data_IF_675506077935
#
_entry.id   IF_675506077935
#
_cell.length_a   1.000
_cell.length_b   1.000
_cell.length_c   1.000
_cell.angle_alpha   90.00
_cell.angle_beta   90.00
_cell.angle_gamma   90.00
#
_symmetry.space_group_name_H-M   'P 1'
#
loop_
_entity.id
_entity.type
_entity.pdbx_description
1 polymer ?
#
# COMPACT_ATOMS: atom_id res chain seq x y z
N UNK A 1 15.12 -23.26 -14.15
CA UNK A 1 15.59 -23.87 -12.54
C UNK A 1 15.00 -24.60 -11.39
N UNK A 2 13.61 -23.96 -11.32
CA UNK A 2 12.45 -24.68 -10.42
C UNK A 2 12.30 -26.05 -11.25
N UNK A 3 11.66 -25.39 -12.38
CA UNK A 3 10.88 -26.69 -12.93
C UNK A 3 11.83 -27.88 -12.98
N UNK A 4 12.93 -27.42 -14.25
CA UNK A 4 14.16 -28.49 -14.41
C UNK A 4 14.50 -29.52 -12.81
N UNK A 5 14.65 -28.79 -11.96
CA UNK A 5 15.19 -29.56 -11.25
C UNK A 5 14.51 -30.12 -10.53
N UNK A 6 12.81 -30.03 -10.32
CA UNK A 6 11.75 -31.42 -10.12
C UNK A 6 11.48 -32.18 -11.48
N UNK A 7 12.09 -31.89 -12.42
CA UNK A 7 11.75 -32.67 -13.62
C UNK A 7 10.15 -32.49 -14.29
N UNK A 8 9.43 -31.10 -13.64
CA UNK A 8 8.16 -30.45 -14.24
C UNK A 8 8.46 -29.72 -15.47
N UNK A 9 7.60 -30.84 -16.53
CA UNK A 9 8.06 -30.44 -17.76
C UNK A 9 6.48 -29.47 -18.22
N UNK A 10 6.54 -28.42 -18.16
CA UNK A 10 5.13 -27.93 -18.89
C UNK A 10 5.65 -26.87 -20.19
N UNK A 11 5.08 -27.13 -21.29
CA UNK A 11 4.93 -26.61 -22.56
C UNK A 11 4.65 -25.36 -22.34
N UNK A 12 3.13 -24.88 -21.84
CA UNK A 12 2.69 -23.77 -21.60
C UNK A 12 3.81 -23.26 -20.76
N UNK A 13 4.00 -23.15 -19.72
CA UNK A 13 5.01 -22.74 -18.91
C UNK A 13 6.23 -22.17 -19.54
N UNK A 14 6.44 -23.22 -20.68
CA UNK A 14 7.84 -22.38 -20.94
C UNK A 14 7.28 -21.55 -22.37
N UNK A 15 6.21 -21.46 -22.70
CA UNK A 15 5.70 -20.40 -23.76
C UNK A 15 5.57 -19.45 -23.03
N UNK A 16 5.06 -19.29 -21.99
CA UNK A 16 4.96 -17.96 -21.17
C UNK A 16 5.99 -17.35 -20.82
N UNK A 17 6.90 -18.17 -20.68
CA UNK A 17 8.47 -17.65 -20.05
C UNK A 17 9.02 -17.15 -21.21
N UNK A 18 9.36 -17.45 -22.57
CA UNK A 18 9.75 -17.36 -23.58
C UNK A 18 9.08 -15.98 -24.51
N UNK A 19 7.97 -16.05 -24.17
CA UNK A 19 7.21 -14.83 -24.78
C UNK A 19 7.25 -13.60 -24.18
N UNK A 20 7.88 -13.70 -22.58
CA UNK A 20 7.53 -12.36 -21.11
C UNK A 20 9.20 -12.37 -21.78
N UNK A 21 9.94 -13.13 -21.73
CA UNK A 21 11.81 -12.57 -21.97
C UNK A 21 11.61 -12.20 -23.24
N UNK A 22 11.40 -12.59 -23.95
CA UNK A 22 11.64 -12.02 -25.56
C UNK A 22 11.10 -10.44 -25.81
N UNK A 23 9.82 -10.35 -24.97
CA UNK A 23 9.61 -9.19 -24.84
C UNK A 23 10.39 -8.42 -24.16
N UNK A 24 10.42 -8.61 -23.07
CA UNK A 24 11.22 -7.54 -22.00
C UNK A 24 12.63 -7.49 -22.73
N UNK A 25 13.43 -7.87 -23.26
CA UNK A 25 14.43 -7.89 -24.31
C UNK A 25 14.24 -7.05 -25.11
N UNK A 26 13.18 -6.37 -26.28
CA UNK A 26 12.75 -5.94 -27.45
C UNK A 26 11.89 -4.70 -26.72
N UNK A 27 11.65 -4.38 -25.24
CA UNK A 27 11.05 -3.74 -24.74
C UNK A 27 10.92 -2.16 -25.10
N UNK A 28 10.83 -1.26 -25.82
CA UNK A 28 11.04 -0.03 -26.11
C UNK A 28 10.01 0.92 -24.82
N UNK A 29 10.61 1.59 -24.61
CA UNK A 29 10.20 2.43 -23.20
C UNK A 29 8.90 2.82 -22.92
N UNK A 30 8.39 3.00 -24.48
CA UNK A 30 6.77 3.75 -24.54
C UNK A 30 5.92 2.32 -23.90
N UNK A 31 6.47 0.78 -24.33
CA UNK A 31 5.52 0.08 -25.14
C UNK A 31 4.78 -0.35 -23.37
N UNK A 32 3.46 -0.83 -23.80
CA UNK A 32 2.56 -1.45 -22.74
C UNK A 32 3.64 -2.69 -22.18
N UNK A 33 3.50 -3.11 -21.27
CA UNK A 33 3.78 -4.98 -20.92
C UNK A 33 2.71 -5.82 -21.31
N UNK A 34 3.22 -6.51 -22.02
CA UNK A 34 2.15 -7.80 -22.44
C UNK A 34 1.44 -8.13 -21.26
N UNK A 35 0.21 -9.16 -21.32
CA UNK A 35 -0.58 -9.72 -20.45
C UNK A 35 0.45 -10.60 -19.31
N UNK A 36 1.06 -11.33 -20.22
CA UNK A 36 2.43 -12.36 -19.53
C UNK A 36 3.23 -11.50 -18.05
N UNK A 37 3.13 -10.48 -18.79
CA UNK A 37 4.61 -10.04 -18.07
C UNK A 37 3.81 -8.94 -16.59
N UNK A 38 2.56 -8.48 -16.96
CA UNK A 38 1.72 -8.26 -15.94
C UNK A 38 1.53 -8.47 -15.02
N UNK A 39 0.91 -10.09 -15.32
CA UNK A 39 0.25 -11.08 -14.45
C UNK A 39 1.69 -11.20 -13.60
N UNK A 40 2.77 -11.79 -14.10
CA UNK A 40 3.99 -12.31 -13.09
C UNK A 40 4.22 -10.89 -12.41
N UNK A 41 4.51 -9.58 -12.81
CA UNK A 41 4.77 -8.42 -11.78
C UNK A 41 3.38 -8.42 -10.92
N UNK A 42 1.77 -8.31 -10.87
CA UNK A 42 0.99 -8.73 -9.98
C UNK A 42 1.39 -9.88 -9.05
N UNK A 43 2.07 -11.13 -9.50
CA UNK A 43 2.20 -12.11 -8.66
C UNK A 43 3.33 -11.57 -7.84
N UNK A 44 4.34 -11.35 -8.09
CA UNK A 44 5.64 -10.96 -7.47
C UNK A 44 5.26 -9.94 -6.14
N UNK A 45 4.28 -8.68 -6.57
CA UNK A 45 3.66 -7.63 -5.78
C UNK A 45 2.59 -8.38 -4.89
N UNK A 46 2.21 -8.99 -5.29
CA UNK A 46 1.00 -9.84 -3.59
C UNK A 46 2.13 -10.90 -3.33
N UNK A 47 2.96 -11.35 -3.76
CA UNK A 47 3.77 -12.50 -2.97
C UNK A 47 4.90 -11.45 -2.03
N UNK A 48 5.25 -10.06 -2.19
CA UNK A 48 5.76 -9.34 -1.39
C UNK A 48 4.86 -8.79 -0.23
N UNK A 49 3.68 -8.23 -0.70
CA UNK A 49 2.31 -7.68 0.11
C UNK A 49 2.32 -8.89 1.23
N UNK A 50 2.33 -10.34 0.88
CA UNK A 50 1.90 -11.15 1.52
C UNK A 50 3.22 -11.27 2.88
N UNK A 51 4.27 -11.47 1.93
CA UNK A 51 5.52 -11.72 2.74
C UNK A 51 5.67 -10.85 4.05
N UNK A 52 4.73 -9.20 3.94
CA UNK A 52 5.29 -8.03 4.67
C UNK A 52 4.02 -8.67 5.90
N UNK A 53 2.51 -8.68 5.47
CA UNK A 53 1.76 -9.21 6.03
C UNK A 53 1.88 -10.01 7.54
N UNK A 54 2.54 -11.08 6.65
CA UNK A 54 3.03 -12.64 7.60
C UNK A 54 4.09 -12.26 8.73
N UNK A 55 5.10 -11.35 8.44
CA UNK A 55 5.91 -10.64 9.16
C UNK A 55 5.43 -9.74 10.47
N UNK A 56 4.57 -9.05 10.20
CA UNK A 56 3.66 -8.29 10.94
C UNK A 56 2.36 -9.18 11.93
N UNK A 57 2.69 -10.39 11.47
CA UNK A 57 1.35 -11.43 12.29
C UNK A 57 0.11 -11.43 12.01
N UNK A 58 -0.13 -11.36 10.51
CA UNK A 58 -1.30 -11.26 9.97
C UNK A 58 -1.14 -12.71 9.78
N UNK A 59 -2.63 -13.27 9.06
CA UNK A 59 -2.71 -15.06 8.76
C UNK A 59 -3.25 -14.59 7.21
N UNK A 60 -3.08 -15.62 6.19
CA UNK A 60 -3.64 -15.67 4.83
C UNK A 60 -5.32 -15.08 4.43
N UNK A 61 -6.27 -15.52 5.68
CA UNK A 61 -7.60 -15.15 6.22
C UNK A 61 -7.78 -13.52 6.11
N UNK A 62 -7.06 -13.16 6.46
CA UNK A 62 -6.87 -11.83 6.85
C UNK A 62 -6.37 -10.76 5.98
N UNK A 63 -5.47 -11.20 4.87
CA UNK A 63 -5.26 -10.57 3.49
C UNK A 63 -5.88 -10.94 2.52
N UNK A 64 -6.55 -9.58 2.09
CA UNK A 64 -8.19 -9.30 1.17
C UNK A 64 -7.29 -8.70 -0.09
N UNK A 65 -7.02 -9.42 -1.18
CA UNK A 65 -6.43 -8.83 -2.68
C UNK A 65 -7.92 -8.53 -3.05
N UNK A 66 -8.70 -7.02 -3.10
CA UNK A 66 -9.67 -7.10 -3.51
C UNK A 66 -10.12 -6.75 -5.44
N UNK A 67 -8.71 -6.53 -5.97
CA UNK A 67 -8.44 -6.42 -7.30
C UNK A 67 -10.05 -5.77 -7.62
N UNK A 68 -9.78 -4.53 -7.43
CA UNK A 68 -10.88 -3.43 -7.70
C UNK A 68 -11.10 -3.27 -9.24
N UNK A 69 -12.15 -3.00 -9.87
CA UNK A 69 -12.22 -3.53 -11.87
C UNK A 69 -11.66 -1.51 -12.25
N UNK A 70 -11.33 -0.62 -11.21
CA UNK A 70 -10.64 0.31 -11.69
C UNK A 70 -9.38 -0.09 -12.03
N UNK A 71 -9.06 -0.98 -11.42
CA UNK A 71 -7.18 -1.17 -11.15
C UNK A 71 -6.82 -1.93 -12.77
N UNK A 72 -7.79 -2.90 -13.33
CA UNK A 72 -7.96 -3.53 -14.02
C UNK A 72 -8.11 -3.35 -15.80
N UNK A 73 -7.78 -1.84 -15.65
CA UNK A 73 -7.95 -1.36 -17.61
C UNK A 73 -6.84 -1.43 -18.56
N UNK A 74 -5.65 -2.59 -17.92
CA UNK A 74 -4.74 -2.90 -18.26
C UNK A 74 -3.53 -1.54 -19.03
N UNK A 75 -3.65 -0.36 -19.05
CA UNK A 75 -3.77 1.56 -19.50
C UNK A 75 -3.30 1.50 -18.36
N UNK A 76 -2.42 2.92 -18.54
CA UNK A 76 -1.90 4.05 -17.62
C UNK A 76 -2.94 4.54 -17.26
N UNK A 77 -4.01 5.17 -18.06
CA UNK A 77 -5.10 5.99 -17.58
C UNK A 77 -5.92 4.76 -16.59
N UNK A 78 -6.43 4.90 -15.49
CA UNK A 78 -7.17 3.89 -14.58
C UNK A 78 -8.55 4.78 -14.85
N UNK A 79 -9.90 3.60 -14.74
CA UNK A 79 -10.93 4.22 -14.63
C UNK A 79 -11.51 4.83 -13.53
N UNK A 80 -12.35 5.56 -13.80
CA UNK A 80 -13.39 6.34 -12.80
C UNK A 80 -13.60 5.44 -11.43
N UNK A 81 -13.32 5.25 -10.16
CA UNK A 81 -13.95 4.94 -9.16
C UNK A 81 -15.48 3.90 -9.86
N UNK A 82 -16.11 3.23 -9.82
CA UNK A 82 -17.16 2.44 -10.09
C UNK A 82 -18.06 2.27 -8.97
N UNK A 83 -19.78 1.74 -8.92
CA UNK A 83 -20.46 1.06 -7.93
C UNK A 83 -19.68 -0.12 -7.86
N UNK A 84 -19.25 -0.93 -8.22
CA UNK A 84 -18.58 -2.21 -8.33
C UNK A 84 -17.59 -2.14 -7.52
N UNK A 85 -16.65 -1.24 -7.19
CA UNK A 85 -15.79 -1.11 -6.33
C UNK A 85 -16.15 -0.59 -4.97
N UNK A 86 -16.89 0.16 -4.88
CA UNK A 86 -17.34 0.77 -3.72
C UNK A 86 -18.09 -0.33 -3.33
N UNK A 87 -19.05 -1.63 -3.99
CA UNK A 87 -19.74 -2.74 -2.98
C UNK A 87 -18.64 -3.56 -2.93
N UNK A 88 -17.68 -3.93 -3.32
CA UNK A 88 -16.53 -4.61 -2.58
C UNK A 88 -16.01 -4.19 -1.37
N UNK A 89 -15.77 -2.89 -1.21
CA UNK A 89 -15.58 -2.27 0.07
C UNK A 89 -16.11 -2.57 0.58
N UNK A 90 -17.84 -2.18 0.52
CA UNK A 90 -18.91 -2.22 1.80
C UNK A 90 -19.04 -3.39 1.88
N UNK A 91 -18.55 -4.66 1.48
CA UNK A 91 -19.00 -6.40 1.60
C UNK A 91 -17.39 -6.65 2.91
N UNK A 92 -16.59 -6.17 2.66
CA UNK A 92 -15.08 -6.48 2.82
C UNK A 92 -15.76 -5.78 4.35
N UNK A 93 -16.20 -4.59 4.68
CA UNK A 93 -16.06 -4.05 5.86
C UNK A 93 -17.20 -4.52 6.30
N UNK A 94 -18.15 -4.84 6.34
CA UNK A 94 -19.53 -5.68 6.53
C UNK A 94 -19.18 -7.00 7.21
N UNK A 95 -18.04 -7.56 6.91
CA UNK A 95 -17.92 -8.62 6.43
C UNK A 95 -16.92 -9.08 7.89
N UNK A 96 -16.16 -7.41 8.12
CA UNK A 96 -15.19 -7.69 9.02
C UNK A 96 -15.71 -6.60 10.62
N UNK A 97 -16.22 -6.07 10.21
CA UNK A 97 -16.75 -4.92 10.76
C UNK A 97 -15.85 -4.01 12.10
N UNK A 98 -14.58 -3.56 11.54
CA UNK A 98 -14.14 -2.96 12.02
C UNK A 98 -14.28 -1.95 13.39
N UNK A 99 -13.86 -1.44 14.26
CA UNK A 99 -13.58 -0.73 15.12
C UNK A 99 -12.68 0.74 14.54
N UNK A 100 -11.58 0.38 13.97
CA UNK A 100 -10.73 1.00 13.11
C UNK A 100 -10.38 0.79 11.86
N UNK A 101 -10.60 1.55 10.44
CA UNK A 101 -9.45 1.77 9.12
C UNK A 101 -8.54 2.82 9.11
N UNK A 102 -7.74 2.66 9.01
CA UNK A 102 -6.69 2.91 8.00
C UNK A 102 -6.58 3.17 6.84
N UNK A 103 -6.52 4.28 6.28
CA UNK A 103 -6.52 4.45 4.67
C UNK A 103 -5.30 5.44 4.57
N UNK A 104 -4.45 5.36 3.27
CA UNK A 104 -3.21 6.15 2.80
C UNK A 104 -4.71 7.59 2.55
N UNK A 105 -4.09 8.80 3.64
CA UNK A 105 -4.81 10.33 2.93
C UNK A 105 -3.61 11.18 2.22
N UNK A 106 -3.09 10.21 0.96
CA UNK A 106 -1.56 11.39 0.34
C UNK A 106 -2.38 11.38 -0.60
N UNK A 107 -3.29 12.60 -0.79
CA UNK A 107 -3.77 13.04 -2.22
C UNK A 107 -2.17 13.44 -3.29
N UNK A 108 -1.55 13.93 -3.13
CA UNK A 108 -0.36 14.03 -3.74
C UNK A 108 -0.05 12.58 -4.39
N UNK A 109 -0.62 11.91 -4.70
CA UNK A 109 -0.69 10.69 -5.54
C UNK A 109 -0.22 11.12 -6.92
N UNK A 110 1.10 10.77 -7.60
CA UNK A 110 1.22 11.31 -9.25
C UNK A 110 0.67 9.86 -10.13
N UNK A 111 0.25 9.10 -9.68
CA UNK A 111 -0.59 8.26 -10.24
C UNK A 111 -2.44 8.02 -10.14
N UNK A 112 -2.55 9.00 -8.88
CA UNK A 112 -3.85 9.28 -8.63
C UNK A 112 -4.42 8.60 -7.99
N UNK A 113 -4.28 6.80 -7.81
CA UNK A 113 -4.70 5.45 -7.44
C UNK A 113 -5.25 5.72 -5.90
N UNK A 114 -4.17 6.39 -5.04
CA UNK A 114 -4.38 6.42 -3.94
C UNK A 114 -6.20 7.55 -3.56
N UNK A 115 -6.22 8.34 -4.44
CA UNK A 115 -7.27 9.17 -4.44
C UNK A 115 -8.55 8.28 -4.50
N UNK A 116 -8.42 7.55 -5.65
CA UNK A 116 -9.53 6.61 -5.86
C UNK A 116 -9.62 5.27 -5.23
N UNK A 117 -8.66 5.04 -4.44
CA UNK A 117 -9.10 4.12 -3.47
C UNK A 117 -9.80 4.56 -2.36
N UNK A 118 -9.18 5.76 -1.68
CA UNK A 118 -9.41 6.77 -0.69
C UNK A 118 -11.08 7.20 -1.11
N UNK A 119 -11.64 7.55 -2.03
CA UNK A 119 -12.89 7.81 -2.77
C UNK A 119 -13.55 6.63 -2.34
N UNK A 120 -12.97 5.39 -2.86
CA UNK A 120 -13.94 3.54 -2.50
C UNK A 120 -14.23 3.76 -0.85
N UNK A 121 -13.22 4.14 -0.16
CA UNK A 121 -13.38 4.27 1.43
C UNK A 121 -14.61 4.83 2.05
N UNK A 122 -13.91 6.04 1.44
CA UNK A 122 -15.13 7.24 1.64
C UNK A 122 -16.50 6.70 1.36
N UNK A 123 -17.07 6.62 0.30
CA UNK A 123 -18.12 5.95 -0.15
C UNK A 123 -18.83 4.81 0.74
N UNK A 124 -17.98 3.82 0.75
CA UNK A 124 -18.40 2.85 1.36
C UNK A 124 -18.68 3.16 2.88
N UNK A 125 -17.97 3.96 3.68
CA UNK A 125 -18.42 3.94 5.10
C UNK A 125 -19.41 5.11 5.88
N UNK A 126 -19.76 5.63 4.52
CA UNK A 126 -21.01 7.01 4.56
C UNK A 126 -22.28 5.72 3.81
N UNK A 127 -22.10 4.94 3.20
CA UNK A 127 -22.94 4.16 3.09
C UNK A 127 -23.23 3.34 4.45
N UNK A 128 -22.16 2.44 5.12
CA UNK A 128 -22.34 1.62 5.82
C UNK A 128 -22.90 2.65 7.36
N UNK A 129 -22.61 4.11 7.52
CA UNK A 129 -23.03 4.86 8.75
C UNK A 129 -24.18 4.37 9.61
N UNK A 130 -25.42 4.29 9.04
CA UNK A 130 -26.76 4.00 9.19
C UNK A 130 -26.51 2.65 10.29
N UNK A 131 -25.29 1.39 9.84
CA UNK A 131 -25.15 0.22 10.95
C UNK A 131 -24.76 0.08 11.99
N UNK A 132 -25.01 -0.32 12.99
CA UNK A 132 -24.87 -0.35 14.19
C UNK A 132 -23.14 -0.43 15.01
N UNK A 133 -22.48 -1.33 14.51
CA UNK A 133 -20.99 -1.07 14.23
C UNK A 133 -20.30 0.34 13.76
N UNK A 134 -21.09 0.67 13.35
CA UNK A 134 -20.21 1.87 12.29
C UNK A 134 -19.94 3.34 13.79
N UNK A 135 -21.22 3.22 15.06
CA UNK A 135 -20.81 4.08 16.10
C UNK A 135 -19.79 3.90 16.46
N UNK A 136 -18.71 2.79 16.57
CA UNK A 136 -17.47 3.11 17.14
C UNK A 136 -16.68 2.76 16.27
N UNK A 137 -16.77 2.84 14.67
CA UNK A 137 -16.01 2.45 13.60
C UNK A 137 -15.11 4.10 13.67
N UNK A 138 -13.74 4.32 13.15
CA UNK A 138 -13.26 5.10 12.86
C UNK A 138 -12.27 5.25 11.94
N UNK A 139 -12.12 5.86 10.93
CA UNK A 139 -11.68 6.52 9.65
C UNK A 139 -9.82 7.33 10.13
N UNK A 140 -8.52 6.57 9.72
CA UNK A 140 -7.80 6.97 10.65
C UNK A 140 -7.00 7.23 9.08
N UNK A 141 -6.75 8.58 8.88
CA UNK A 141 -5.70 8.75 7.60
C UNK A 141 -4.48 8.95 8.28
N UNK A 142 -3.58 8.24 6.93
CA UNK A 142 -1.82 8.55 6.81
C UNK A 142 -1.44 8.66 5.96
N UNK A 143 0.04 9.66 6.05
CA UNK A 143 0.54 9.97 4.74
C UNK A 143 1.66 9.19 4.49
N UNK A 144 2.03 8.96 3.38
CA UNK A 144 3.03 8.21 2.77
C UNK A 144 4.50 8.71 3.11
N UNK A 145 5.83 8.37 2.31
CA UNK A 145 7.27 8.63 3.25
C UNK A 145 7.39 10.51 2.62
N UNK A 146 6.89 10.65 1.43
CA UNK A 146 7.06 12.12 0.81
C UNK A 146 6.74 13.26 1.92
N UNK A 147 5.61 13.41 2.57
CA UNK A 147 5.12 14.35 3.45
C UNK A 147 4.68 13.70 4.71
N UNK A 148 4.55 14.17 5.68
CA UNK A 148 3.97 14.27 6.97
C UNK A 148 2.59 15.37 7.03
N UNK A 149 1.78 14.64 7.99
CA UNK A 149 0.73 15.91 8.64
C UNK A 149 1.65 17.27 9.19
N UNK A 150 0.51 18.46 9.35
CA UNK A 150 1.10 19.23 9.95
C UNK A 150 0.81 19.10 11.34
N UNK A 151 1.89 19.53 12.76
CA UNK A 151 1.43 18.80 13.82
C UNK A 151 0.11 19.39 14.00
N UNK A 152 -0.45 20.39 13.88
CA UNK A 152 -1.82 21.05 14.16
C UNK A 152 -2.56 20.48 13.53
N UNK A 153 -2.65 19.78 12.25
CA UNK A 153 -3.65 18.84 11.93
C UNK A 153 -3.51 17.37 12.74
N UNK A 154 -2.71 16.80 13.19
CA UNK A 154 -2.39 15.58 14.42
C UNK A 154 -3.48 15.32 15.15
N UNK A 155 -5.01 14.57 14.48
CA UNK A 155 -5.40 14.22 15.82
C UNK A 155 -5.18 13.03 16.66
N UNK A 156 -4.15 11.59 16.12
CA UNK A 156 -3.87 10.58 16.58
C UNK A 156 -2.55 10.66 16.60
N UNK A 157 -1.45 10.20 17.19
CA UNK A 157 0.10 9.97 17.39
C UNK A 157 0.63 9.41 18.34
N UNK A 158 1.55 8.12 17.17
CA UNK A 158 1.41 6.55 18.12
C UNK A 158 2.32 7.10 18.12
N UNK A 159 3.42 6.67 19.29
CA UNK A 159 4.71 6.72 19.80
C UNK A 159 5.72 5.13 19.06
N UNK A 160 6.87 4.78 19.05
CA UNK A 160 7.59 3.80 18.25
C UNK A 160 8.53 3.52 19.23
N UNK A 161 9.03 2.52 19.85
CA UNK A 161 10.37 2.26 20.71
C UNK A 161 11.60 1.92 18.89
N UNK A 162 12.83 1.95 19.29
CA UNK A 162 13.33 1.55 18.91
C UNK A 162 13.07 0.41 17.36
N UNK A 163 13.09 -0.67 18.50
CA UNK A 163 12.64 -2.12 17.75
C UNK A 163 11.52 -1.83 16.56
N UNK A 164 10.37 -1.53 16.72
CA UNK A 164 9.15 -1.23 16.26
C UNK A 164 9.95 -0.49 14.60
N UNK A 165 10.63 0.61 14.54
CA UNK A 165 11.32 1.33 14.05
C UNK A 165 12.26 0.59 12.76
N UNK A 166 13.11 -0.86 13.96
CA UNK A 166 14.01 -1.77 12.72
C UNK A 166 12.46 -2.77 11.91
N UNK A 167 11.76 -3.04 12.92
CA UNK A 167 10.45 -3.97 12.55
C UNK A 167 9.84 -3.26 11.18
N UNK A 168 9.16 -2.11 11.01
CA UNK A 168 8.60 -1.45 10.06
C UNK A 168 9.95 -1.29 8.78
N UNK A 169 11.35 -0.74 9.15
CA UNK A 169 11.72 -1.18 7.81
C UNK A 169 12.13 -2.68 7.64
N UNK A 170 12.36 -3.23 7.98
CA UNK A 170 12.43 -5.09 7.70
C UNK A 170 10.92 -5.05 6.91
N UNK A 171 10.13 -4.87 7.32
CA UNK A 171 8.50 -4.77 6.94
C UNK A 171 8.85 -4.30 5.24
N UNK A 172 8.94 -3.21 4.99
CA UNK A 172 9.93 -2.08 3.75
C UNK A 172 10.79 -3.62 3.27
N UNK A 173 11.75 -3.56 3.69
CA UNK A 173 12.59 -4.61 2.84
C UNK A 173 12.08 -5.66 1.66
N UNK A 174 10.72 -6.15 2.49
CA UNK A 174 10.18 -6.94 2.00
C UNK A 174 9.65 -7.11 0.39
N UNK A 175 9.03 -5.65 0.10
CA UNK A 175 9.09 -4.98 -1.03
C UNK A 175 9.96 -4.67 -2.44
N UNK A 176 10.95 -5.58 -2.54
CA UNK A 176 12.05 -5.67 -3.26
C UNK A 176 11.89 -4.82 -4.17
N UNK A 177 11.04 -5.62 -5.48
CA UNK A 177 10.69 -5.10 -6.40
C UNK A 177 10.29 -3.96 -6.70
N UNK A 178 9.93 -2.89 -5.42
CA UNK A 178 8.93 -1.70 -5.49
C UNK A 178 10.07 -0.46 -4.22
N UNK A 179 10.83 -0.72 -3.15
CA UNK A 179 11.48 -0.40 -2.78
C UNK A 179 12.80 0.15 -3.36
N UNK A 180 13.45 0.18 -4.09
CA UNK A 180 14.56 0.55 -4.58
C UNK A 180 14.39 0.94 -6.11
N UNK A 181 14.54 2.57 -6.35
CA UNK A 181 14.63 3.61 -7.91
C UNK A 181 13.00 3.70 -7.64
N UNK A 182 13.07 5.13 -7.25
CA UNK A 182 11.65 5.52 -6.73
C UNK A 182 11.66 6.31 -8.14
N UNK A 183 11.04 5.83 -9.19
CA UNK A 183 10.68 6.50 -10.91
C UNK A 183 10.62 7.75 -10.38
N UNK A 184 10.31 8.72 -9.66
CA UNK A 184 10.58 10.07 -9.42
C UNK A 184 11.34 10.61 -8.26
N UNK A 185 12.63 10.28 -8.60
CA UNK A 185 13.43 11.30 -7.25
C UNK A 185 13.55 12.15 -7.91
N UNK A 186 12.94 13.57 -7.25
CA UNK A 186 12.99 14.85 -7.38
C UNK A 186 15.00 14.81 -7.29
N UNK A 187 15.15 15.86 -6.26
CA UNK A 187 16.54 15.72 -5.53
C UNK A 187 16.88 15.11 -4.53
N UNK A 188 16.12 14.15 -4.27
CA UNK A 188 16.41 13.85 -2.68
C UNK A 188 16.85 12.53 -3.46
N UNK A 189 18.16 12.18 -2.49
CA UNK A 189 18.80 10.98 -2.72
C UNK A 189 18.90 9.53 -1.37
N UNK A 190 17.58 9.87 -0.66
CA UNK A 190 16.97 8.67 0.11
C UNK A 190 16.40 7.72 -0.28
N UNK A 191 16.73 6.29 0.35
CA UNK A 191 15.94 5.28 0.03
C UNK A 191 14.54 5.43 0.58
N UNK A 192 13.45 4.49 -0.13
CA UNK A 192 12.34 4.55 0.53
C UNK A 192 12.14 4.80 1.72
N UNK A 193 12.98 3.43 3.02
CA UNK A 193 13.12 3.52 3.78
C UNK A 193 13.83 4.42 4.53
N UNK A 194 14.47 5.34 4.52
CA UNK A 194 15.24 6.33 5.05
C UNK A 194 14.41 7.25 5.23
N UNK A 195 13.60 7.53 4.02
CA UNK A 195 12.47 8.49 4.11
C UNK A 195 11.05 8.72 4.70
N UNK A 196 10.90 7.27 5.04
CA UNK A 196 9.46 6.60 6.04
C UNK A 196 9.68 6.56 7.38
N UNK A 197 11.55 6.27 7.45
CA UNK A 197 11.95 6.12 8.97
C UNK A 197 12.46 7.91 9.78
N UNK A 198 12.95 8.58 8.41
CA UNK A 198 13.29 10.14 8.70
C UNK A 198 12.18 11.06 9.29
N UNK A 199 11.16 10.49 8.38
CA UNK A 199 9.67 11.68 8.54
C UNK A 199 8.93 11.33 10.01
N UNK A 200 9.07 9.87 10.47
CA UNK A 200 8.51 9.31 11.64
C UNK A 200 9.43 9.67 12.92
N UNK A 201 10.46 10.26 12.68
CA UNK A 201 11.38 10.46 13.41
C UNK A 201 11.72 11.66 13.29
N UNK A 202 11.46 12.71 12.85
CA UNK A 202 11.25 14.27 12.89
C UNK A 202 9.98 14.59 13.58
N UNK A 203 8.93 13.86 13.23
CA UNK A 203 7.46 14.25 14.10
C UNK A 203 7.85 13.59 15.59
N UNK A 204 8.55 12.72 15.79
CA UNK A 204 9.06 12.39 17.18
C UNK A 204 9.98 13.45 17.99
N UNK A 205 10.54 13.97 17.08
CA UNK A 205 11.33 15.05 17.72
C UNK A 205 10.88 16.59 17.87
N UNK A 206 9.63 17.07 17.09
CA UNK A 206 8.83 18.10 17.01
C UNK A 206 8.12 17.50 18.31
N UNK A 207 7.60 16.40 18.68
CA UNK A 207 6.60 16.35 19.72
C UNK A 207 7.36 16.71 21.22
N UNK A 208 8.88 15.77 21.38
CA UNK A 208 10.05 16.39 22.34
C UNK A 208 10.32 17.47 22.52
N UNK A 209 10.35 18.43 21.33
CA UNK A 209 10.41 20.49 21.66
C UNK A 209 9.32 20.71 21.64
N UNK A 210 8.25 20.02 21.71
CA UNK A 210 6.66 20.67 22.42
C UNK A 210 6.80 20.16 24.09
N UNK A 211 7.69 19.41 24.56
CA UNK A 211 7.95 18.93 26.41
C UNK A 211 7.18 17.41 26.11
N UNK A 212 6.90 16.95 25.28
CA UNK A 212 6.42 15.95 25.32
C UNK A 212 7.86 14.46 25.53
N UNK A 213 7.23 13.18 26.09
CA UNK A 213 8.03 12.24 26.09
C UNK A 213 8.78 11.54 24.71
N UNK A 214 10.27 11.65 25.09
CA UNK A 214 10.96 10.95 23.83
C UNK A 214 10.72 9.83 23.69
N UNK A 215 10.53 9.34 21.91
CA UNK A 215 10.38 8.16 21.67
C UNK A 215 11.62 8.36 20.06
N UNK A 216 11.65 7.19 19.24
CA UNK A 216 12.20 6.56 18.69
C UNK A 216 11.43 7.65 17.24
N UNK A 217 10.15 7.36 17.26
CA UNK A 217 9.50 7.84 15.78
C UNK A 217 8.33 7.80 16.06
N UNK A 218 7.59 8.57 15.53
CA UNK A 218 6.09 8.66 15.77
C UNK A 218 5.39 8.40 14.47
N UNK A 219 3.45 7.71 14.02
CA UNK A 219 3.09 7.93 13.28
C UNK A 219 1.80 9.07 13.50
N UNK A 220 1.97 9.63 12.56
CA UNK A 220 0.48 10.57 12.61
C UNK A 220 -0.30 10.19 12.11
N UNK A 221 -1.60 10.81 12.91
CA UNK A 221 -2.89 10.09 11.87
C UNK A 221 -4.07 11.35 11.99
N UNK A 222 -4.79 11.71 11.44
CA UNK A 222 -5.42 12.34 10.72
C UNK A 222 -7.11 11.64 10.82
N UNK A 223 -7.91 12.05 11.89
CA UNK A 223 -9.44 11.49 11.50
C UNK A 223 -10.15 12.23 10.65
N UNK A 224 -10.96 11.07 9.91
CA UNK A 224 -11.95 11.46 8.88
C UNK A 224 -13.49 11.47 9.30
N UNK A 225 -13.82 12.19 9.78
CA UNK A 225 -15.64 12.44 10.26
C UNK A 225 -16.41 12.30 8.99
N UNK A 226 -17.19 11.43 9.41
CA UNK A 226 -18.63 10.73 8.25
C UNK A 226 -19.66 10.32 8.98
#
# INVERSE_FOLDING_TARGET
>A
DYNEKFGIKSAEADTIYQKAQTFLENKKNSEIDIPEVRYIKGLIRKGEARATSHFVGLTDDQIHFMELPFYETGTIEKKPIGKEDIQLTIDLIEKIKPHQIYAAGDLADPHGTHKVCLDAIFEAVKALKPKPFMDDCWLWLYRGAWQEWGIDEVEMAVPMSPDQVLAKRHGIFKHQSQKDGVVFQGTDAREFWQRAEDRNRETAQVYQQMGLASYAAMEAFVRWIF
#
